data_IF_866743980823
#
_entry.id   IF_866743980823
#
_cell.length_a   1.000
_cell.length_b   1.000
_cell.length_c   1.000
_cell.angle_alpha   90.00
_cell.angle_beta   90.00
_cell.angle_gamma   90.00
#
_symmetry.space_group_name_H-M   'P 1'
#
loop_
_entity.id
_entity.type
_entity.pdbx_description
1 polymer ?
#
# COMPACT_ATOMS: atom_id res chain seq x y z
N UNK A 1 -9.33 14.68 11.82
CA UNK A 1 -9.31 13.23 12.23
C UNK A 1 -8.81 12.12 11.15
N UNK A 2 -7.06 11.78 11.36
CA UNK A 2 -7.24 10.29 10.42
C UNK A 2 -8.23 9.31 10.55
N UNK A 3 -8.91 9.05 9.70
CA UNK A 3 -9.70 7.82 9.69
C UNK A 3 -8.72 6.26 9.89
N UNK A 4 -9.05 5.54 10.68
CA UNK A 4 -8.32 4.81 10.80
C UNK A 4 -8.01 3.36 9.73
N UNK A 5 -9.08 3.11 8.67
CA UNK A 5 -9.05 2.78 8.00
C UNK A 5 -8.98 2.69 6.49
N UNK A 6 -8.25 4.33 6.38
CA UNK A 6 -7.45 5.21 5.19
C UNK A 6 -6.67 5.77 5.13
N UNK A 7 -5.59 5.67 4.16
CA UNK A 7 -4.35 6.21 4.01
C UNK A 7 -3.61 6.20 2.58
N UNK A 8 -2.86 7.58 2.85
CA UNK A 8 -1.95 7.58 1.64
C UNK A 8 -0.79 7.04 1.99
N UNK A 9 -0.35 6.37 0.65
CA UNK A 9 0.44 5.43 0.55
C UNK A 9 2.10 6.09 0.75
N UNK A 10 2.02 7.38 0.21
CA UNK A 10 3.08 8.15 0.30
C UNK A 10 3.14 8.92 1.70
N UNK A 11 2.73 8.37 2.47
CA UNK A 11 2.46 8.69 4.31
C UNK A 11 3.35 7.61 4.75
N UNK A 12 2.83 6.33 4.15
CA UNK A 12 3.61 4.77 4.36
C UNK A 12 5.20 4.94 4.31
N UNK A 13 5.41 5.25 3.80
CA UNK A 13 6.85 5.31 2.91
C UNK A 13 7.96 5.67 4.15
N UNK A 14 8.66 5.00 4.16
CA UNK A 14 9.85 4.96 5.21
C UNK A 14 9.44 4.91 6.72
N UNK A 15 8.16 5.10 6.99
CA UNK A 15 7.37 4.32 8.19
C UNK A 15 8.63 3.44 9.20
N UNK A 16 8.65 3.73 10.46
CA UNK A 16 8.80 2.25 11.16
C UNK A 16 8.38 1.00 11.13
N UNK A 17 8.43 -0.14 10.91
CA UNK A 17 7.67 -1.24 11.12
C UNK A 17 7.70 -1.60 12.63
N UNK A 18 7.16 -2.25 13.77
CA UNK A 18 6.70 -2.26 15.29
C UNK A 18 6.08 -3.57 15.39
N UNK A 19 7.10 -4.48 16.06
CA UNK A 19 6.22 -5.48 16.79
C UNK A 19 5.18 -5.20 17.54
N UNK A 20 4.53 -6.18 18.46
CA UNK A 20 3.63 -5.99 18.92
C UNK A 20 3.62 -5.64 20.34
N UNK A 21 5.19 -5.95 20.53
CA UNK A 21 5.95 -5.02 22.01
C UNK A 21 6.64 -3.77 21.76
N UNK A 22 6.43 -3.18 20.71
CA UNK A 22 7.24 -1.89 20.29
C UNK A 22 8.82 -2.32 19.25
N UNK A 23 9.00 -3.04 19.11
CA UNK A 23 10.49 -3.46 18.72
C UNK A 23 10.71 -2.94 17.37
N UNK A 24 11.52 -2.35 16.74
CA UNK A 24 11.88 -1.63 15.41
C UNK A 24 11.87 -3.13 14.74
N UNK A 25 11.53 -3.59 14.10
CA UNK A 25 11.60 -4.23 12.65
C UNK A 25 12.16 -3.78 11.58
N UNK A 26 12.17 -2.83 11.03
CA UNK A 26 12.24 -2.52 9.66
C UNK A 26 11.71 -1.43 9.34
N UNK A 27 11.58 -0.85 7.86
CA UNK A 27 10.74 -0.02 7.82
C UNK A 27 10.03 0.32 6.58
N UNK A 28 9.17 0.67 6.40
CA UNK A 28 8.26 0.64 5.01
C UNK A 28 8.71 1.07 3.77
N UNK A 29 8.81 0.26 2.92
CA UNK A 29 9.07 0.70 1.33
C UNK A 29 8.17 0.99 0.22
N UNK A 30 7.17 0.11 0.41
CA UNK A 30 6.23 0.05 -1.34
C UNK A 30 4.97 -0.48 -0.58
N UNK A 31 4.05 -0.48 -1.26
CA UNK A 31 2.68 -1.08 -0.84
C UNK A 31 2.55 -1.76 -1.89
N UNK A 32 2.01 -3.06 -2.38
CA UNK A 32 1.98 -4.19 -3.25
C UNK A 32 0.39 -4.24 -3.36
N UNK A 33 -0.27 -3.80 -4.75
CA UNK A 33 -1.54 -3.73 -5.18
C UNK A 33 -1.37 -4.81 -6.43
N UNK A 34 -2.68 -6.04 -6.29
CA UNK A 34 -3.05 -7.00 -7.36
C UNK A 34 -4.45 -6.33 -8.14
N UNK A 35 -3.64 -6.76 -9.96
CA UNK A 35 -4.53 -6.40 -10.42
C UNK A 35 -5.58 -7.27 -11.51
N UNK A 36 -6.08 -8.34 -10.47
CA UNK A 36 -6.37 -9.48 -10.97
C UNK A 36 -7.48 -9.39 -11.49
N UNK A 37 -8.41 -8.35 -10.97
CA UNK A 37 -9.66 -7.66 -11.44
C UNK A 37 -9.77 -6.73 -11.77
N UNK A 38 -10.02 -6.60 -13.15
CA UNK A 38 -9.96 -5.31 -13.73
C UNK A 38 -11.13 -4.86 -14.01
N UNK A 39 -12.50 -4.75 -13.18
CA UNK A 39 -13.96 -4.89 -12.93
C UNK A 39 -13.90 -3.86 -11.61
N UNK A 40 -12.94 -4.43 -10.61
CA UNK A 40 -13.15 -3.79 -9.27
C UNK A 40 -11.66 -2.90 -9.13
N UNK A 41 -11.76 -2.36 -7.91
CA UNK A 41 -10.60 -1.26 -7.78
C UNK A 41 -9.42 -1.88 -7.42
N UNK A 42 -7.97 -1.55 -7.81
CA UNK A 42 -6.93 -2.56 -7.31
C UNK A 42 -7.03 -2.45 -5.80
N UNK A 43 -6.60 -4.01 -5.21
CA UNK A 43 -6.24 -4.33 -3.80
C UNK A 43 -5.21 -4.35 -3.48
N UNK A 44 -4.96 -3.72 -2.38
CA UNK A 44 -3.95 -3.69 -1.97
C UNK A 44 -3.41 -5.05 -0.65
N UNK A 45 -2.20 -5.85 -1.06
CA UNK A 45 -2.37 -7.22 -0.78
C UNK A 45 -1.32 -7.23 0.43
N UNK A 46 -0.36 -6.22 0.54
CA UNK A 46 0.87 -6.06 1.52
C UNK A 46 1.61 -5.19 1.26
N UNK A 47 2.65 -5.27 2.40
CA UNK A 47 3.65 -4.00 2.10
C UNK A 47 5.12 -4.77 1.72
N UNK A 48 5.91 -4.29 1.25
CA UNK A 48 7.28 -4.11 1.18
C UNK A 48 7.83 -3.86 2.01
N UNK A 49 8.47 -4.16 2.74
CA UNK A 49 9.75 -3.86 3.91
C UNK A 49 10.60 -4.27 3.96
N UNK A 50 11.44 -3.07 4.50
CA UNK A 50 13.22 -3.44 4.39
C UNK A 50 13.57 -3.80 5.88
N UNK A 51 14.19 -4.80 5.90
CA UNK A 51 14.47 -5.25 7.15
C UNK A 51 15.77 -4.53 7.56
N UNK A 52 16.54 -4.36 8.85
CA UNK A 52 17.82 -3.85 9.00
C UNK A 52 19.08 -4.61 8.64
N UNK A 53 19.10 -5.51 8.11
CA UNK A 53 19.78 -6.06 7.28
C UNK A 53 19.82 -5.65 5.61
N UNK A 54 19.19 -4.81 5.60
CA UNK A 54 18.79 -3.82 3.90
C UNK A 54 18.09 -5.01 3.42
N UNK A 55 17.48 -6.46 3.39
CA UNK A 55 16.80 -7.09 2.93
C UNK A 55 15.02 -6.87 2.99
N UNK A 56 14.62 -7.10 1.70
CA UNK A 56 13.37 -6.54 1.58
C UNK A 56 12.46 -7.68 1.77
N UNK A 57 11.25 -7.70 2.19
CA UNK A 57 10.14 -9.05 2.29
C UNK A 57 8.75 -8.61 2.28
N UNK A 58 8.09 -9.46 1.90
CA UNK A 58 6.69 -9.34 1.56
C UNK A 58 6.21 -9.55 3.50
N UNK A 59 5.38 -8.40 3.74
CA UNK A 59 4.01 -8.61 4.87
C UNK A 59 2.43 -8.41 4.19
N UNK A 60 1.87 -9.39 4.23
CA UNK A 60 0.72 -9.70 4.06
C UNK A 60 0.04 -8.64 4.85
N UNK A 61 -1.20 -7.69 4.11
CA UNK A 61 -1.97 -6.82 4.65
C UNK A 61 -2.29 -7.44 6.16
N UNK A 62 -2.89 -9.01 6.12
CA UNK A 62 -3.51 -9.10 7.63
C UNK A 62 -2.65 -9.25 8.91
N UNK A 63 -1.00 -9.31 8.54
CA UNK A 63 -0.05 -9.26 9.67
C UNK A 63 -0.16 -8.04 10.58
N UNK A 64 -0.40 -6.81 9.57
CA UNK A 64 -0.98 -4.75 10.34
C UNK A 64 -2.11 -4.99 10.85
N UNK A 65 -1.82 -4.63 12.17
CA UNK A 65 -3.11 -4.27 13.36
C UNK A 65 -3.15 -2.84 13.16
N UNK A 66 -2.28 -2.09 12.90
CA UNK A 66 -2.55 -0.25 13.05
C UNK A 66 -1.73 0.23 12.21
N UNK A 67 -2.05 1.34 11.80
CA UNK A 67 -1.41 2.50 10.97
C UNK A 67 -1.56 3.28 11.92
N UNK A 68 -0.51 4.48 11.69
CA UNK A 68 -0.22 5.65 12.54
C UNK A 68 0.21 6.70 11.94
N UNK A 69 0.19 7.74 12.16
CA UNK A 69 1.12 8.69 11.79
C UNK A 69 2.52 8.89 11.89
N UNK A 70 3.26 7.67 12.67
CA UNK A 70 4.75 7.60 12.72
C UNK A 70 4.85 6.13 12.54
N UNK A 71 4.26 4.75 12.82
CA UNK A 71 4.27 4.01 12.79
C UNK A 71 3.31 2.74 11.95
N UNK A 72 3.94 1.61 11.47
CA UNK A 72 2.92 0.37 11.66
C UNK A 72 3.04 -0.95 12.37
N UNK A 73 2.01 -1.20 13.10
CA UNK A 73 2.23 -1.76 14.03
C UNK A 73 1.80 -3.01 13.77
N UNK A 74 2.55 -4.17 13.93
CA UNK A 74 1.96 -5.84 13.67
C UNK A 74 1.18 -6.25 15.03
N UNK A 75 0.58 -7.88 14.44
CA UNK A 75 -0.10 -8.43 15.22
C UNK A 75 0.68 -9.21 15.73
N UNK A 76 1.47 -9.56 15.26
CA UNK A 76 2.51 -10.19 15.76
C UNK A 76 3.80 -10.15 15.27
N UNK A 77 4.86 -10.45 16.49
CA UNK A 77 6.40 -10.04 15.66
C UNK A 77 7.21 -11.01 14.74
N UNK A 78 6.75 -12.35 14.60
CA UNK A 78 7.14 -13.07 13.60
C UNK A 78 6.62 -13.05 12.27
N UNK A 79 7.91 -12.73 11.59
CA UNK A 79 7.75 -11.95 10.45
C UNK A 79 7.84 -13.13 9.15
N UNK A 80 8.14 -13.14 7.99
CA UNK A 80 8.62 -14.28 7.11
C UNK A 80 9.76 -13.71 6.73
N UNK A 81 10.64 -14.38 6.54
CA UNK A 81 12.18 -13.32 5.78
C UNK A 81 12.33 -14.26 4.77
N UNK A 82 11.38 -14.67 3.88
CA UNK A 82 11.48 -14.85 3.04
C UNK A 82 11.57 -13.51 1.54
N UNK A 83 12.85 -13.40 1.17
CA UNK A 83 12.82 -11.89 -0.09
C UNK A 83 11.56 -11.78 -0.88
N UNK A 84 10.81 -10.64 -1.44
CA UNK A 84 9.89 -9.72 -1.61
C UNK A 84 10.11 -9.95 -3.30
N UNK A 85 9.36 -11.25 -4.04
CA UNK A 85 9.38 -10.95 -5.55
C UNK A 85 7.97 -10.83 -5.70
N UNK A 86 7.83 -10.38 -6.70
CA UNK A 86 6.76 -9.68 -7.23
C UNK A 86 6.05 -10.67 -8.41
N UNK A 87 4.94 -10.95 -8.06
CA UNK A 87 4.12 -11.53 -9.26
C UNK A 87 3.58 -10.50 -10.04
N UNK A 88 3.45 -11.56 -11.54
CA UNK A 88 2.53 -11.22 -13.16
C UNK A 88 1.71 -9.85 -12.64
N UNK A 89 0.45 -9.77 -11.47
CA UNK A 89 0.06 -9.54 -11.30
C UNK A 89 -0.76 -8.14 -10.14
N UNK A 90 0.65 -8.12 -9.66
CA UNK A 90 1.25 -7.52 -8.58
C UNK A 90 1.70 -6.10 -9.19
N UNK A 91 1.96 -4.87 -8.52
CA UNK A 91 1.81 -3.78 -8.80
C UNK A 91 2.57 -3.02 -7.38
N UNK A 92 3.84 -2.17 -7.22
CA UNK A 92 4.46 -1.56 -6.69
C UNK A 92 3.79 -0.37 -6.47
N UNK A 93 3.66 0.62 -5.82
CA UNK A 93 2.73 1.67 -5.72
C UNK A 93 3.91 2.95 -5.58
N UNK A 94 5.02 2.72 -5.14
CA UNK A 94 6.07 4.19 -5.20
C UNK A 94 7.04 3.81 -5.75
N UNK A 95 7.25 1.85 -6.26
CA UNK A 95 8.56 2.00 -7.69
C UNK A 95 7.91 1.82 -8.81
N UNK A 96 6.28 1.88 -8.78
CA UNK A 96 5.73 1.73 -10.41
C UNK A 96 5.00 2.01 -10.46
N UNK A 97 3.84 2.71 -10.06
CA UNK A 97 2.65 4.09 -10.03
C UNK A 97 2.92 5.35 -10.11
N UNK A 98 3.15 6.03 -8.54
CA UNK A 98 3.21 6.79 -8.55
C UNK A 98 4.81 7.22 -9.69
N UNK A 99 4.38 8.70 -10.60
CA UNK A 99 4.68 9.19 -11.35
C UNK A 99 4.60 8.39 -12.68
N UNK A 100 3.97 7.41 -12.80
CA UNK A 100 3.12 6.73 -14.05
C UNK A 100 1.95 8.23 -14.32
N UNK A 101 1.47 8.07 -15.71
CA UNK A 101 1.09 8.33 -16.11
C UNK A 101 -0.83 7.86 -16.32
N UNK A 102 -1.88 7.59 -15.99
CA UNK A 102 -3.34 6.77 -16.13
C UNK A 102 -4.00 7.59 -16.73
N UNK A 103 -4.95 7.20 -18.02
CA UNK A 103 -5.89 8.15 -18.10
C UNK A 103 -7.26 7.81 -17.34
N UNK A 104 -8.02 9.20 -16.62
CA UNK A 104 -8.80 9.24 -16.52
C UNK A 104 -9.75 8.39 -17.28
N UNK A 105 -11.13 7.84 -16.62
CA UNK A 105 -12.13 7.05 -17.05
C UNK A 105 -13.18 7.14 -16.15
N UNK A 106 -13.35 8.24 -15.70
CA UNK A 106 -14.74 8.64 -14.70
C UNK A 106 -16.00 9.57 -15.59
N UNK A 107 -16.74 8.76 -16.10
CA UNK A 107 -17.57 9.60 -17.00
C UNK A 107 -18.59 10.86 -15.79
N UNK A 108 -18.30 10.80 -14.79
CA UNK A 108 -18.92 11.84 -13.91
C UNK A 108 -18.24 13.18 -13.47
N UNK A 109 -16.63 12.69 -13.88
CA UNK A 109 -15.65 13.93 -14.07
C UNK A 109 -15.42 14.09 -15.95
N UNK A 110 -16.21 15.04 -16.07
CA UNK A 110 -16.34 15.12 -17.40
C UNK A 110 -15.10 16.33 -17.76
N UNK A 111 -14.56 16.74 -17.35
CA UNK A 111 -12.91 17.16 -17.55
C UNK A 111 -11.95 17.06 -17.63
N UNK A 112 -12.03 15.61 -17.10
CA UNK A 112 -10.92 14.68 -16.48
C UNK A 112 -10.90 13.66 -17.62
N UNK A 113 -12.14 13.13 -17.67
CA UNK A 113 -12.40 12.12 -18.67
C UNK A 113 -11.72 12.17 -19.77
N UNK A 114 -11.30 10.81 -20.07
CA UNK A 114 -10.13 10.61 -21.56
C UNK A 114 -8.78 11.32 -21.18
N UNK A 115 -8.38 12.14 -20.57
CA UNK A 115 -7.27 12.84 -19.94
C UNK A 115 -6.42 12.46 -19.24
N UNK A 116 -4.46 12.11 -19.51
CA UNK A 116 -3.91 11.29 -19.39
C UNK A 116 -3.54 12.62 -18.17
N UNK A 117 -3.57 11.48 -16.66
CA UNK A 117 -2.61 12.09 -15.43
C UNK A 117 -1.38 11.84 -14.65
N UNK A 118 -0.58 12.49 -13.95
CA UNK A 118 0.35 11.88 -13.62
C UNK A 118 0.00 11.71 -12.07
N UNK A 119 0.08 10.24 -12.15
CA UNK A 119 -0.28 9.92 -10.15
C UNK A 119 0.64 10.25 -9.41
N UNK A 120 0.40 11.23 -8.40
CA UNK A 120 1.10 11.66 -7.30
C UNK A 120 1.26 10.68 -6.08
N UNK A 121 0.36 10.48 -5.52
CA UNK A 121 0.41 9.75 -4.60
C UNK A 121 -1.33 8.50 -4.47
N UNK A 122 -1.21 7.37 -3.66
CA UNK A 122 -2.37 6.74 -3.42
C UNK A 122 -2.97 6.43 -2.71
N UNK A 123 -4.47 6.54 -2.13
CA UNK A 123 -5.11 6.25 -0.93
C UNK A 123 -5.65 4.63 -1.18
N UNK A 124 -5.46 4.42 0.15
CA UNK A 124 -6.03 2.49 0.34
C UNK A 124 -6.96 3.51 1.76
N UNK A 125 -8.42 2.24 1.42
CA UNK A 125 -9.13 2.39 2.46
C UNK A 125 -9.65 0.39 2.63
N UNK A 126 -9.52 0.95 3.74
CA UNK A 126 -10.46 -0.55 4.64
C UNK A 126 -11.77 -1.00 4.27
N UNK A 127 -12.18 -1.79 3.53
CA UNK A 127 -13.60 -2.07 3.72
C UNK A 127 -13.65 -3.07 4.77
N UNK A 128 -15.33 -2.87 4.57
CA UNK A 128 -16.20 -3.69 5.73
C UNK A 128 -15.96 -4.97 5.86
N UNK A 129 -15.27 -5.84 5.02
CA UNK A 129 -15.10 -7.03 5.15
C UNK A 129 -13.31 -7.38 5.15
N UNK A 130 -12.95 -5.93 5.51
CA UNK A 130 -11.23 -5.92 5.93
C UNK A 130 -10.14 -6.08 5.12
N UNK A 131 -10.91 -5.99 3.47
CA UNK A 131 -10.22 -5.78 2.38
C UNK A 131 -9.33 -4.21 2.13
N UNK A 132 -8.06 -3.96 1.75
CA UNK A 132 -7.82 -2.49 1.56
C UNK A 132 -7.65 -2.52 -0.30
N UNK A 133 -8.49 -1.45 -0.32
CA UNK A 133 -8.63 -1.29 -1.74
C UNK A 133 -7.80 0.13 -1.94
N UNK A 134 -8.15 0.42 -3.51
CA UNK A 134 -7.61 1.53 -3.82
C UNK A 134 -9.09 2.80 -3.90
N UNK A 135 -8.93 3.68 -2.73
CA UNK A 135 -10.54 4.65 -2.80
C UNK A 135 -9.81 6.00 -3.59
N UNK A 136 -8.61 6.69 -4.31
CA UNK A 136 -8.65 7.32 -4.38
C UNK A 136 -7.00 7.22 -5.04
N UNK A 137 -6.69 8.52 -6.02
CA UNK A 137 -5.80 8.64 -7.05
C UNK A 137 -5.52 9.73 -6.80
N UNK A 138 -4.26 10.40 -6.65
CA UNK A 138 -3.81 12.07 -6.25
C UNK A 138 -3.13 12.64 -7.38
#
# INVERSE_FOLDING_TARGET
MNSPNRVFVGRLDNLVVLGPDGESLGRVRDVVLTLQDPTSSPRAVGLVIQLLNRRRIFLPMLRIASFSESAVTLVTGNVTVRSFKQHPMEIQVLGEMVDSIVQVRDPEIEDLDGKNVVVTDVEIEQTRSRDWIVSRLA
#
